data_IF_052136229440
#
_entry.id   IF_052136229440
#
_cell.length_a   1.000
_cell.length_b   1.000
_cell.length_c   1.000
_cell.angle_alpha   90.00
_cell.angle_beta   90.00
_cell.angle_gamma   90.00
#
_symmetry.space_group_name_H-M   'P 1'
#
loop_
_entity.id
_entity.type
_entity.pdbx_description
1 polymer ?
#
# COMPACT_ATOMS: atom_id res chain seq x y z
N UNK A 1 5.87 0.14 -8.67
CA UNK A 1 4.37 0.42 -8.22
C UNK A 1 3.45 1.39 -8.77
N UNK A 2 2.37 0.99 -8.64
CA UNK A 2 1.82 1.52 -9.85
C UNK A 2 0.56 2.39 -9.12
N UNK A 3 0.06 3.39 -9.78
CA UNK A 3 -1.08 4.56 -8.70
C UNK A 3 -1.18 5.50 -9.85
N UNK A 4 -2.81 5.41 -9.73
CA UNK A 4 -3.98 6.34 -10.82
C UNK A 4 -4.68 7.09 -9.50
N UNK A 5 -5.04 8.34 -9.98
CA UNK A 5 -5.58 9.32 -9.24
C UNK A 5 -6.63 9.50 -10.01
N UNK A 6 -8.00 9.52 -9.86
CA UNK A 6 -9.25 9.70 -10.39
C UNK A 6 -10.22 10.85 -9.62
N UNK A 7 -11.07 11.33 -10.18
CA UNK A 7 -12.05 12.28 -9.10
C UNK A 7 -13.47 11.86 -10.02
N UNK A 8 -14.12 11.97 -9.00
CA UNK A 8 -15.83 11.09 -9.54
C UNK A 8 -16.67 11.89 -8.42
N UNK A 9 -17.43 12.18 -8.99
CA UNK A 9 -18.72 13.43 -8.04
C UNK A 9 -17.97 14.14 -7.43
N UNK A 10 -16.85 14.69 -7.84
CA UNK A 10 -16.17 15.56 -6.38
C UNK A 10 -15.25 14.95 -5.56
N UNK A 11 -14.95 13.95 -5.90
CA UNK A 11 -14.39 12.70 -4.67
C UNK A 11 -12.99 12.49 -5.31
N UNK A 12 -11.85 12.47 -4.23
CA UNK A 12 -10.53 12.07 -5.08
C UNK A 12 -10.42 10.45 -4.72
N UNK A 13 -10.14 9.72 -5.67
CA UNK A 13 -10.20 8.46 -5.03
C UNK A 13 -8.60 7.69 -6.13
N UNK A 14 -7.64 7.25 -4.93
CA UNK A 14 -6.43 6.94 -5.21
C UNK A 14 -6.48 5.47 -5.24
N UNK A 15 -6.20 4.86 -6.65
CA UNK A 15 -5.50 3.70 -6.80
C UNK A 15 -4.46 3.18 -6.85
N UNK A 16 -4.04 2.19 -6.40
CA UNK A 16 -2.53 1.85 -5.90
C UNK A 16 -2.62 0.18 -6.09
N UNK A 17 -1.54 -0.12 -6.59
CA UNK A 17 -1.07 -1.57 -7.04
C UNK A 17 0.37 -1.47 -6.25
N UNK A 18 0.42 -2.14 -5.48
CA UNK A 18 1.36 -2.66 -4.67
C UNK A 18 2.49 -4.25 -4.81
N UNK A 19 3.26 -4.51 -5.36
CA UNK A 19 3.62 -5.61 -5.22
C UNK A 19 4.64 -5.83 -4.15
N UNK A 20 3.85 -7.05 -2.58
CA UNK A 20 4.73 -7.66 -1.95
C UNK A 20 5.01 -9.40 -2.56
N UNK A 21 4.38 -10.03 -1.51
CA UNK A 21 4.59 -11.37 -2.36
C UNK A 21 3.51 -11.03 -3.73
N UNK A 22 2.34 -11.05 -3.63
CA UNK A 22 0.94 -10.91 -4.99
C UNK A 22 1.07 -9.35 -4.87
N UNK A 23 0.29 -8.49 -6.17
CA UNK A 23 -0.38 -7.60 -6.28
C UNK A 23 -1.28 -7.77 -4.95
N UNK A 24 -1.11 -6.73 -4.41
CA UNK A 24 -2.22 -6.12 -3.28
C UNK A 24 -2.57 -4.80 -4.07
N UNK A 25 -4.22 -4.44 -4.14
CA UNK A 25 -4.70 -3.63 -4.83
C UNK A 25 -5.55 -2.77 -3.69
N UNK A 26 -5.28 -1.42 -3.40
CA UNK A 26 -5.93 -0.51 -2.53
C UNK A 26 -6.36 0.51 -3.30
N UNK A 27 -7.80 1.06 -2.22
CA UNK A 27 -8.48 2.25 -3.17
C UNK A 27 -8.81 2.95 -1.90
N UNK A 28 -8.42 4.18 -1.65
CA UNK A 28 -8.67 5.11 -1.21
C UNK A 28 -9.51 6.79 -1.25
N UNK A 29 -9.90 7.10 -0.89
CA UNK A 29 -10.85 8.63 -0.82
C UNK A 29 -9.53 9.59 -0.14
N UNK A 30 -8.34 8.84 0.82
CA UNK A 30 -7.64 9.71 2.07
C UNK A 30 -6.26 9.22 1.75
N UNK A 31 -5.33 8.13 1.85
CA UNK A 31 -4.44 7.76 1.49
C UNK A 31 -3.73 6.97 -0.09
N UNK A 32 -3.02 8.03 -0.36
CA UNK A 32 -2.30 8.05 -1.40
C UNK A 32 -1.18 6.72 -1.51
N UNK A 33 -0.49 6.80 -2.62
CA UNK A 33 0.78 5.90 -2.82
C UNK A 33 2.05 7.21 -2.02
N UNK A 34 2.09 7.74 -1.58
CA UNK A 34 2.91 8.84 -0.88
C UNK A 34 2.35 9.23 0.44
N UNK A 35 3.57 9.46 1.89
CA UNK A 35 4.82 9.34 1.60
C UNK A 35 4.78 7.70 1.09
N UNK A 36 5.79 7.02 0.72
CA UNK A 36 6.59 5.89 0.51
C UNK A 36 7.89 5.45 2.22
N UNK A 37 7.88 4.37 2.95
CA UNK A 37 8.38 4.40 4.02
C UNK A 37 8.92 2.73 3.93
N UNK A 38 9.96 2.67 4.21
CA UNK A 38 10.82 1.34 4.06
C UNK A 38 10.10 0.51 5.18
N UNK A 39 9.81 -0.87 4.92
CA UNK A 39 9.38 -1.62 6.44
C UNK A 39 10.36 -3.02 6.37
N UNK A 40 10.71 -3.78 7.39
CA UNK A 40 11.05 -5.16 7.10
C UNK A 40 10.24 -6.21 7.00
N UNK A 41 10.90 -6.99 6.12
CA UNK A 41 9.48 -8.17 5.77
C UNK A 41 10.19 -9.58 5.59
N UNK A 42 10.36 -10.48 5.90
CA UNK A 42 10.71 -11.96 5.83
C UNK A 42 10.38 -12.29 4.59
N UNK A 43 11.72 -12.57 3.41
CA UNK A 43 11.58 -13.12 2.35
C UNK A 43 11.65 -14.71 2.43
N UNK A 44 10.81 -15.64 2.10
CA UNK A 44 11.23 -17.16 2.10
C UNK A 44 12.14 -17.15 1.28
N UNK A 45 12.17 -16.59 -0.01
CA UNK A 45 13.36 -16.51 -1.22
C UNK A 45 14.40 -16.37 -0.71
N UNK A 46 14.72 -15.27 0.32
CA UNK A 46 16.05 -15.03 0.35
C UNK A 46 16.28 -15.55 1.73
N UNK A 47 15.49 -15.94 2.62
CA UNK A 47 15.41 -16.75 4.00
C UNK A 47 16.24 -15.63 4.98
N UNK A 48 15.71 -14.48 4.82
CA UNK A 48 16.29 -13.43 5.58
C UNK A 48 15.05 -12.15 5.22
N UNK A 49 15.22 -11.63 6.24
CA UNK A 49 14.48 -10.10 6.47
C UNK A 49 15.30 -9.16 5.18
N UNK A 50 14.11 -8.43 4.49
CA UNK A 50 14.03 -7.39 3.43
C UNK A 50 13.71 -6.22 3.79
N UNK A 51 14.27 -5.19 3.09
CA UNK A 51 13.31 -4.03 3.22
C UNK A 51 13.03 -3.75 1.71
N UNK A 52 11.46 -3.55 2.01
CA UNK A 52 10.99 -3.15 0.83
C UNK A 52 9.92 -1.77 1.09
N UNK A 53 9.48 -1.03 -0.04
CA UNK A 53 9.36 0.32 -0.05
C UNK A 53 7.50 -0.29 0.09
N UNK A 54 6.83 0.41 1.22
CA UNK A 54 5.28 0.70 1.37
C UNK A 54 4.66 1.69 1.02
N UNK A 55 3.61 1.33 0.44
CA UNK A 55 2.63 2.51 0.16
C UNK A 55 1.95 3.37 1.33
N UNK A 56 1.84 4.63 1.53
CA UNK A 56 1.53 5.57 2.65
C UNK A 56 -0.33 4.12 2.76
N UNK A 57 -0.87 4.19 1.65
CA UNK A 57 -1.97 3.30 1.67
C UNK A 57 -2.11 2.08 2.08
N UNK A 58 -1.26 1.56 2.48
CA UNK A 58 -1.08 0.27 2.89
C UNK A 58 -0.96 0.24 4.34
N UNK A 59 0.02 1.24 4.76
CA UNK A 59 0.63 1.38 6.15
C UNK A 59 -0.74 1.53 6.71
N UNK A 60 -1.84 3.17 6.56
CA UNK A 60 -2.99 3.01 6.83
C UNK A 60 -3.81 2.15 7.06
N UNK A 61 -4.22 1.34 6.08
CA UNK A 61 -4.58 -0.09 6.00
C UNK A 61 -4.40 -0.74 7.09
N UNK A 62 -2.89 -1.10 7.55
CA UNK A 62 -2.25 -2.15 8.48
C UNK A 62 -2.78 -1.70 9.95
N UNK A 63 -2.56 -0.10 9.98
CA UNK A 63 -2.59 -0.20 11.19
C UNK A 63 -4.39 0.45 11.77
N UNK A 64 -5.30 0.28 10.60
CA UNK A 64 -6.84 0.44 11.38
C UNK A 64 -7.56 -1.27 11.18
N UNK A 65 -6.61 -2.33 10.41
CA UNK A 65 -6.76 -3.72 10.33
C UNK A 65 -7.40 -4.22 12.03
N UNK A 66 -8.45 -5.23 12.01
CA UNK A 66 -8.29 -6.14 12.75
C UNK A 66 -9.07 -5.61 13.93
N UNK A 67 -10.51 -4.82 14.00
CA UNK A 67 -11.40 -4.01 14.87
C UNK A 67 -13.03 -4.83 14.22
N UNK A 68 -12.80 -6.20 13.38
CA UNK A 68 -14.35 -6.86 12.80
C UNK A 68 -14.36 -7.62 14.06
#
# INVERSE_FOLDING_TARGET
MDHRVAEVDGVQLCAVRWYDNKAVNCLSTLYGCQPTDLVERWSSKEKNHIQIARPNIVKAYNQHMGGV
#
